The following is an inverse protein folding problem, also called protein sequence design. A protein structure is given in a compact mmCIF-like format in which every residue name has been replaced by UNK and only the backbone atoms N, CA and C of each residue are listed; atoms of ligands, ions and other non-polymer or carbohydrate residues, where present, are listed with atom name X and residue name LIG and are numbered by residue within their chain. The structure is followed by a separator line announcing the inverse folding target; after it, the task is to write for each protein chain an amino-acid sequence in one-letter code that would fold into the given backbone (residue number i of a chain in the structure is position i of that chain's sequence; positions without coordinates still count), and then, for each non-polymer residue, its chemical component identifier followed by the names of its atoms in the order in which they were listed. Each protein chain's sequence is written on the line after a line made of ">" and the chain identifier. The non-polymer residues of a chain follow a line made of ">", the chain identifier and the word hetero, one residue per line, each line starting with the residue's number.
data_IF_321579831289
#
_entry.id   IF_321579831289
#
_cell.length_a   1.000
_cell.length_b   1.000
_cell.length_c   1.000
_cell.angle_alpha   90.00
_cell.angle_beta   90.00
_cell.angle_gamma   90.00
#
_symmetry.space_group_name_H-M   'P 1'
#
loop_
_entity.id
_entity.type
_entity.pdbx_description
1 polymer ?
#
# COMPACT_ATOMS: atom_id res chain seq x y z
N UNK A 1 22.31 2.00 14.71
CA UNK A 1 21.08 1.92 13.77
C UNK A 1 19.99 1.70 14.87
N UNK A 2 18.73 2.25 14.69
CA UNK A 2 17.21 1.73 15.03
C UNK A 2 16.65 0.88 14.38
N UNK A 3 16.91 -0.48 15.06
CA UNK A 3 16.45 -1.81 14.42
C UNK A 3 14.63 -1.55 14.55
N UNK A 4 13.79 -1.45 13.89
CA UNK A 4 12.36 -1.40 14.04
C UNK A 4 12.21 -2.92 13.34
N UNK A 5 10.72 -3.36 14.42
CA UNK A 5 10.15 -4.83 14.42
C UNK A 5 8.92 -4.45 13.45
N UNK A 6 8.91 -5.30 12.29
CA UNK A 6 7.70 -5.60 11.52
C UNK A 6 6.37 -5.95 12.43
N UNK A 7 4.66 -5.16 12.51
CA UNK A 7 4.03 -5.44 12.90
C UNK A 7 3.86 -6.87 12.12
N UNK A 8 3.55 -8.20 13.40
CA UNK A 8 2.86 -9.51 13.16
C UNK A 8 1.56 -9.89 13.43
N UNK A 9 1.33 -9.44 14.27
CA UNK A 9 0.10 -9.70 15.03
C UNK A 9 -1.21 -9.20 13.77
N UNK A 10 -2.39 -10.23 13.09
CA UNK A 10 -3.33 -9.62 12.75
C UNK A 10 -4.24 -8.88 13.57
N UNK A 11 -4.34 -9.48 14.80
CA UNK A 11 -5.61 -8.37 15.60
C UNK A 11 -5.07 -7.09 15.71
N UNK A 12 -3.48 -6.83 15.98
CA UNK A 12 -2.78 -5.50 15.16
C UNK A 12 -3.69 -4.44 14.32
N UNK A 13 -3.48 -5.50 12.80
CA UNK A 13 -3.51 -4.73 12.04
C UNK A 13 -5.16 -4.83 11.83
N UNK A 14 -5.93 -5.14 11.99
CA UNK A 14 -7.43 -5.34 12.09
C UNK A 14 -7.78 -3.66 13.27
N UNK A 15 -7.26 -3.92 13.99
CA UNK A 15 -7.42 -2.53 14.79
C UNK A 15 -6.72 -1.38 13.97
N UNK A 16 -6.01 -1.44 13.28
CA UNK A 16 -5.29 -0.08 12.46
C UNK A 16 -6.40 0.18 11.81
N UNK A 17 -6.93 -0.98 10.95
CA UNK A 17 -7.92 -0.70 9.84
C UNK A 17 -9.51 -0.35 10.28
N UNK A 18 -9.90 -0.80 11.82
CA UNK A 18 -10.79 -0.15 11.80
C UNK A 18 -10.64 1.40 12.45
N UNK A 19 -9.54 1.96 13.24
CA UNK A 19 -9.53 3.10 13.49
C UNK A 19 -9.25 3.77 12.16
N UNK A 20 -8.63 3.69 10.86
CA UNK A 20 -8.19 4.42 10.10
C UNK A 20 -9.57 4.39 8.96
N UNK A 21 -10.28 3.40 8.75
CA UNK A 21 -11.76 3.41 8.61
C UNK A 21 -12.89 4.12 8.85
N UNK A 22 -12.71 4.39 10.43
CA UNK A 22 -13.77 5.22 11.21
C UNK A 22 -12.96 6.67 10.59
N UNK A 23 -12.13 7.13 10.72
CA UNK A 23 -11.37 8.74 10.17
C UNK A 23 -11.07 9.22 8.75
N UNK A 24 -10.37 7.87 8.10
CA UNK A 24 -10.61 8.37 6.63
C UNK A 24 -10.42 7.50 5.60
N UNK A 25 -11.69 7.09 5.06
CA UNK A 25 -11.80 6.15 3.88
C UNK A 25 -10.68 5.85 2.81
N UNK A 26 -9.67 7.20 2.55
CA UNK A 26 -8.75 6.62 2.10
C UNK A 26 -7.53 6.98 2.05
N UNK A 27 -6.95 6.74 3.77
CA UNK A 27 -6.03 6.46 4.36
C UNK A 27 -6.54 4.77 4.70
N UNK A 28 -7.39 4.46 5.13
CA UNK A 28 -7.73 3.32 4.82
C UNK A 28 -7.25 2.26 4.22
N UNK A 29 -7.68 2.72 2.82
CA UNK A 29 -7.55 2.20 1.09
C UNK A 29 -5.70 2.18 1.01
N UNK A 30 -5.05 3.32 1.26
CA UNK A 30 -3.86 3.38 1.48
C UNK A 30 -3.06 2.45 2.36
N UNK A 31 -3.44 2.17 3.62
CA UNK A 31 -2.90 1.23 4.52
C UNK A 31 -3.29 -0.31 3.91
N UNK A 32 -4.56 -0.30 3.29
CA UNK A 32 -4.35 -1.42 2.88
C UNK A 32 -4.13 -2.28 1.08
N UNK A 33 -4.05 -1.42 0.38
CA UNK A 33 -3.01 -1.22 -0.84
C UNK A 33 -1.85 -1.72 0.13
N UNK A 34 -0.56 -0.61 0.74
CA UNK A 34 0.48 -1.11 0.93
C UNK A 34 0.86 -2.24 1.52
N UNK A 35 -0.06 -2.60 2.57
CA UNK A 35 0.56 -3.96 3.29
C UNK A 35 0.36 -5.27 2.34
N UNK A 36 -0.77 -4.99 1.32
CA UNK A 36 -0.71 -5.94 0.92
C UNK A 36 -0.09 -6.24 -0.71
N UNK A 37 0.21 -5.18 -1.08
CA UNK A 37 1.37 -4.97 -2.43
C UNK A 37 2.67 -4.64 -2.17
N UNK A 38 3.02 -4.55 -1.11
CA UNK A 38 3.99 -4.33 -0.98
C UNK A 38 5.11 -3.59 -1.61
N UNK A 39 4.18 -2.26 -2.44
CA UNK A 39 4.91 -1.00 -2.56
C UNK A 39 5.39 0.03 -1.62
N UNK A 40 6.19 0.68 -2.24
CA UNK A 40 6.54 2.52 -1.40
C UNK A 40 5.44 3.06 -1.91
N UNK A 41 5.17 3.95 -0.46
CA UNK A 41 4.24 4.85 -0.23
C UNK A 41 4.51 5.98 -1.50
N UNK A 42 5.41 6.25 -2.34
CA UNK A 42 5.72 7.13 -3.03
C UNK A 42 5.04 6.75 -4.43
N UNK A 43 5.68 5.33 -5.04
CA UNK A 43 4.80 4.58 -6.00
C UNK A 43 3.19 4.51 -5.81
N UNK A 44 2.21 4.13 -4.56
CA UNK A 44 0.91 3.83 -4.55
C UNK A 44 0.38 5.47 -4.69
N UNK A 45 1.02 6.28 -4.30
CA UNK A 45 0.33 7.63 -4.68
C UNK A 45 0.34 8.04 -6.05
N UNK A 46 1.00 7.24 -7.01
CA UNK A 46 0.96 7.93 -8.06
C UNK A 46 0.30 7.22 -9.30
N UNK A 47 -0.32 5.86 -8.46
CA UNK A 47 -1.20 4.98 -9.39
C UNK A 47 -2.74 5.57 -9.88
N UNK A 48 -3.00 5.60 -10.87
CA UNK A 48 -4.17 6.07 -11.38
C UNK A 48 -5.50 4.98 -11.66
N UNK A 49 -6.97 5.23 -11.07
CA UNK A 49 -7.90 4.13 -11.78
C UNK A 49 -8.01 3.56 -12.58
N UNK A 50 -7.30 4.76 -14.05
CA UNK A 50 -7.41 4.38 -14.87
C UNK A 50 -6.66 2.73 -15.37
N UNK A 51 -5.10 2.68 -15.04
CA UNK A 51 -3.96 1.97 -15.13
C UNK A 51 -4.28 0.89 -14.42
N UNK A 52 -5.39 0.86 -13.59
CA UNK A 52 -5.77 -0.31 -12.99
C UNK A 52 -7.40 -1.18 -12.96
N UNK A 53 -8.13 -0.05 -13.23
CA UNK A 53 -9.57 -0.86 -13.62
C UNK A 53 -9.73 -1.65 -14.87
N UNK A 54 -10.02 -2.86 -14.51
CA UNK A 54 -10.69 -3.88 -15.34
C UNK A 54 -9.03 -4.60 -16.04
N UNK A 55 -8.35 -4.07 -15.35
CA UNK A 55 -6.95 -4.85 -15.44
C UNK A 55 -6.41 -6.23 -14.37
N UNK A 56 -6.43 -7.08 -14.67
CA UNK A 56 -5.56 -8.56 -14.02
C UNK A 56 -3.92 -7.99 -13.13
N UNK A 57 -3.15 -7.11 -13.95
CA UNK A 57 -2.05 -7.16 -13.99
C UNK A 57 -1.56 -5.37 -14.25
N UNK A 58 -0.44 -4.59 -13.56
CA UNK A 58 -0.33 -3.25 -14.16
C UNK A 58 0.97 -3.22 -13.90
N UNK A 59 1.80 -2.04 -15.08
CA UNK A 59 3.53 -2.43 -14.95
C UNK A 59 3.67 -1.19 -14.05
N UNK A 60 4.28 -0.86 -12.87
CA UNK A 60 5.04 -0.05 -12.11
C UNK A 60 6.55 0.08 -12.33
N UNK A 61 6.40 1.14 -12.83
CA UNK A 61 8.10 1.82 -12.24
C UNK A 61 8.69 2.30 -11.49
N UNK A 62 9.57 1.76 -10.49
CA UNK A 62 9.31 1.78 -8.68
C UNK A 62 10.66 3.59 -9.01
N UNK A 63 10.13 3.83 -8.06
CA UNK A 63 11.01 5.55 -8.24
C UNK A 63 12.22 5.73 -7.81
N UNK A 64 12.08 4.61 -6.83
CA UNK A 64 13.51 4.46 -6.03
C UNK A 64 14.90 3.90 -6.39
N UNK A 65 14.42 3.01 -7.46
CA UNK A 65 15.41 1.77 -7.98
C UNK A 65 15.60 1.89 -9.57
N UNK A 66 14.20 2.71 -10.41
CA UNK A 66 14.43 2.66 -11.47
C UNK A 66 13.95 1.17 -12.27
N UNK A 67 13.28 0.47 -11.38
CA UNK A 67 12.98 -0.82 -12.00
C UNK A 67 11.45 -0.96 -12.10
N UNK A 68 11.71 -1.56 -13.36
CA UNK A 68 9.90 -1.67 -13.65
C UNK A 68 9.26 -3.45 -13.20
N UNK A 69 8.48 -3.34 -12.50
CA UNK A 69 7.80 -4.63 -12.00
C UNK A 69 6.22 -4.80 -13.00
N UNK A 70 5.88 -6.06 -13.20
CA UNK A 70 4.99 -5.96 -13.72
C UNK A 70 4.01 -7.02 -12.59
#
# INVERSE_FOLDING_TARGET
>A
MKTVQPIRSIEQIKQIEKILKSQSMRDYMLFRLGINSGLRISDILKLKVKDLRNQDYFILKEQKTGKTQR
#
